data_IF_303008283025
#
_entry.id   IF_303008283025
#
_cell.length_a   1.000
_cell.length_b   1.000
_cell.length_c   1.000
_cell.angle_alpha   90.00
_cell.angle_beta   90.00
_cell.angle_gamma   90.00
#
_symmetry.space_group_name_H-M   'P 1'
#
loop_
_entity.id
_entity.type
_entity.pdbx_description
1 polymer ?
#
# COMPACT_ATOMS: atom_id res chain seq x y z
N UNK A 1 0.32 -10.12 -50.02
CA UNK A 1 -0.54 -10.61 -48.96
C UNK A 1 -1.31 -9.68 -48.31
N UNK A 2 -2.21 -9.25 -48.69
CA UNK A 2 -3.26 -8.15 -48.39
C UNK A 2 -4.16 -7.95 -47.16
N UNK A 3 -3.67 -7.37 -46.22
CA UNK A 3 -4.59 -7.04 -45.04
C UNK A 3 -6.20 -6.41 -45.84
N UNK A 4 -6.93 -7.04 -45.47
CA UNK A 4 -8.53 -6.48 -46.11
C UNK A 4 -9.37 -5.40 -45.07
N UNK A 5 -9.36 -4.33 -45.51
CA UNK A 5 -9.88 -3.27 -44.72
C UNK A 5 -10.83 -3.20 -43.89
N UNK A 6 -11.54 -4.59 -43.90
CA UNK A 6 -12.59 -5.31 -42.77
C UNK A 6 -11.64 -5.30 -41.15
N UNK A 7 -10.41 -6.10 -41.59
CA UNK A 7 -9.89 -6.68 -40.26
C UNK A 7 -9.20 -5.46 -39.86
N UNK A 8 -8.88 -4.28 -40.58
CA UNK A 8 -7.83 -3.42 -39.70
C UNK A 8 -8.94 -2.52 -38.84
N UNK A 9 -10.26 -2.44 -39.81
CA UNK A 9 -11.57 -1.59 -38.29
C UNK A 9 -11.69 -2.11 -37.47
N UNK A 10 -11.55 -3.42 -37.87
CA UNK A 10 -11.69 -4.42 -36.36
C UNK A 10 -10.76 -4.07 -35.18
N UNK A 11 -9.35 -4.14 -35.72
CA UNK A 11 -8.24 -4.54 -35.40
C UNK A 11 -7.83 -2.74 -34.20
N UNK A 12 -8.03 -1.41 -35.63
CA UNK A 12 -8.21 -0.22 -34.84
C UNK A 12 -9.35 -0.32 -33.72
N UNK A 13 -10.70 -0.77 -33.94
CA UNK A 13 -11.72 -0.52 -33.10
C UNK A 13 -11.66 -1.44 -32.05
N UNK A 14 -10.72 -2.55 -31.88
CA UNK A 14 -10.34 -3.15 -30.97
C UNK A 14 -9.27 -2.07 -29.74
N UNK A 15 -8.37 -2.47 -30.81
CA UNK A 15 -7.46 -0.93 -29.79
C UNK A 15 -7.74 0.09 -29.40
N UNK A 16 -8.55 0.31 -29.93
CA UNK A 16 -9.34 1.91 -29.53
C UNK A 16 -10.54 1.65 -28.21
N UNK A 17 -10.92 0.43 -28.02
CA UNK A 17 -11.61 0.33 -27.77
C UNK A 17 -11.72 -0.32 -26.11
N UNK A 18 -10.45 -1.05 -26.26
CA UNK A 18 -9.74 -1.61 -25.22
C UNK A 18 -9.03 -0.91 -24.07
N UNK A 19 -8.73 0.27 -24.15
CA UNK A 19 -8.89 1.43 -23.31
C UNK A 19 -9.66 1.86 -22.26
N UNK A 20 -11.01 1.99 -22.71
CA UNK A 20 -12.02 1.98 -21.60
C UNK A 20 -12.78 1.32 -20.54
N UNK A 21 -11.78 0.28 -20.45
CA UNK A 21 -12.26 -0.92 -19.62
C UNK A 21 -10.95 -0.73 -18.69
N UNK A 22 -9.99 0.26 -18.84
CA UNK A 22 -9.31 0.51 -17.08
C UNK A 22 -9.93 1.78 -16.28
N UNK A 23 -11.53 1.25 -16.14
CA UNK A 23 -11.79 1.46 -14.67
C UNK A 23 -10.82 1.47 -13.72
N UNK A 24 -10.34 2.57 -12.98
CA UNK A 24 -9.67 2.11 -11.77
C UNK A 24 -10.58 2.42 -11.38
N UNK A 25 -10.95 1.19 -10.29
CA UNK A 25 -12.11 0.89 -9.56
C UNK A 25 -12.18 1.57 -7.81
N UNK A 26 -12.54 3.03 -8.17
CA UNK A 26 -12.29 3.93 -7.51
C UNK A 26 -13.82 3.76 -6.50
N UNK A 27 -14.45 2.98 -6.00
CA UNK A 27 -15.53 2.21 -5.50
C UNK A 27 -14.93 1.91 -4.02
N UNK A 28 -15.72 2.31 -3.22
CA UNK A 28 -15.81 2.18 -1.72
C UNK A 28 -16.05 0.35 -1.48
N UNK A 29 -15.50 -0.35 -0.79
CA UNK A 29 -15.84 -1.05 -0.04
C UNK A 29 -15.96 -1.29 1.41
N UNK A 30 -17.01 -1.70 1.53
CA UNK A 30 -17.06 -2.10 3.31
C UNK A 30 -16.15 -2.91 3.62
N UNK A 31 -16.16 -2.58 5.40
CA UNK A 31 -15.13 -3.30 6.25
C UNK A 31 -15.52 -3.00 7.49
N UNK A 32 -14.51 -3.51 8.00
CA UNK A 32 -14.53 -2.91 9.75
C UNK A 32 -13.35 -2.93 9.93
N UNK A 33 -13.24 -1.24 10.90
CA UNK A 33 -11.34 -1.36 11.21
C UNK A 33 -11.46 -1.30 13.05
N UNK A 34 -10.08 -1.90 13.21
CA UNK A 34 -9.59 -1.80 15.16
C UNK A 34 -8.33 -1.00 14.89
N UNK A 35 -7.71 -0.81 15.99
CA UNK A 35 -6.39 -0.60 16.43
C UNK A 35 -5.86 -0.91 17.21
N UNK A 36 -4.45 -0.61 17.05
CA UNK A 36 -3.35 -1.49 18.25
C UNK A 36 -2.83 -0.17 19.02
N UNK A 37 -2.26 -0.80 20.14
CA UNK A 37 -1.70 -0.09 20.69
C UNK A 37 0.21 0.30 20.63
N UNK A 38 0.50 1.44 20.41
CA UNK A 38 2.00 1.52 20.66
C UNK A 38 2.03 2.55 21.68
N UNK A 39 3.48 3.45 22.10
CA UNK A 39 3.96 4.11 23.04
C UNK A 39 4.10 4.96 22.16
N UNK A 40 4.10 5.47 21.05
CA UNK A 40 3.96 6.80 20.11
C UNK A 40 2.90 6.99 19.50
N UNK A 41 2.02 5.90 19.92
CA UNK A 41 0.24 5.91 18.97
C UNK A 41 0.90 6.32 17.32
N UNK A 42 2.32 5.40 17.03
CA UNK A 42 2.49 5.49 15.44
C UNK A 42 2.59 3.91 15.11
N UNK A 43 3.47 3.55 13.81
CA UNK A 43 3.39 1.73 13.77
C UNK A 43 4.11 1.36 14.44
N UNK A 44 4.44 0.50 14.46
CA UNK A 44 5.76 -0.71 15.14
C UNK A 44 6.67 -1.13 14.09
N UNK A 45 8.05 -1.53 14.85
CA UNK A 45 9.34 -1.69 13.86
C UNK A 45 9.19 -3.02 13.32
N UNK A 46 8.29 -3.87 14.38
CA UNK A 46 8.32 -5.49 13.71
C UNK A 46 7.18 -6.54 13.30
N UNK A 47 6.38 -5.16 11.89
CA UNK A 47 5.97 -5.23 11.21
C UNK A 47 6.05 -6.27 9.96
N UNK A 48 5.42 -7.27 9.38
CA UNK A 48 5.90 -8.21 8.49
C UNK A 48 6.23 -8.14 7.19
N UNK A 49 5.88 -6.71 6.63
CA UNK A 49 6.51 -5.82 5.74
C UNK A 49 8.15 -5.51 5.76
N UNK A 50 8.56 -5.94 7.09
CA UNK A 50 10.04 -5.63 6.94
C UNK A 50 10.67 -4.36 7.13
N UNK A 51 9.83 -3.39 7.27
CA UNK A 51 10.23 -2.03 6.77
C UNK A 51 11.39 -1.14 8.09
N UNK A 52 10.97 -2.09 9.46
CA UNK A 52 11.97 -2.04 10.50
C UNK A 52 10.74 -0.41 11.31
N UNK A 53 12.39 0.14 11.56
CA UNK A 53 11.84 1.85 12.11
C UNK A 53 11.04 2.80 11.31
N UNK A 54 11.35 2.36 9.80
CA UNK A 54 10.91 3.47 8.73
C UNK A 54 9.29 3.15 8.62
N UNK A 55 9.09 1.52 8.91
CA UNK A 55 7.64 1.52 8.82
C UNK A 55 6.63 1.51 10.07
N UNK A 56 7.41 2.27 11.15
CA UNK A 56 7.01 3.11 12.18
C UNK A 56 6.49 4.17 11.83
N UNK A 57 6.99 5.52 11.31
CA UNK A 57 6.60 6.66 11.04
C UNK A 57 6.35 6.95 9.20
N UNK A 58 6.42 6.00 8.47
CA UNK A 58 5.87 5.99 6.74
C UNK A 58 4.44 6.85 7.02
N UNK A 59 4.26 7.92 5.92
CA UNK A 59 2.96 8.86 5.84
C UNK A 59 2.71 9.00 7.45
N UNK A 60 3.92 9.67 8.46
CA UNK A 60 3.57 10.49 9.45
C UNK A 60 2.68 9.46 10.47
N UNK A 61 2.82 8.40 10.66
CA UNK A 61 2.57 7.27 11.22
C UNK A 61 1.26 6.70 11.17
N UNK A 62 0.73 7.32 10.50
CA UNK A 62 -0.68 6.72 9.90
C UNK A 62 -0.69 5.68 8.47
N UNK A 63 -0.43 4.42 9.90
CA UNK A 63 -0.09 2.81 8.97
C UNK A 63 -1.23 1.72 9.26
N UNK A 64 -0.92 0.94 8.60
CA UNK A 64 -2.11 -0.43 8.84
C UNK A 64 -1.79 -1.67 8.87
N UNK A 65 -1.65 -2.65 9.59
CA UNK A 65 -2.10 -3.97 9.62
C UNK A 65 -3.08 -4.34 8.80
N UNK A 66 -3.23 -5.04 7.81
CA UNK A 66 -4.21 -5.64 6.89
C UNK A 66 -4.12 -7.01 7.17
N UNK A 67 -5.81 -7.82 6.64
CA UNK A 67 -5.70 -9.02 6.37
C UNK A 67 -5.61 -9.43 5.16
N UNK A 68 -6.61 -9.65 4.25
CA UNK A 68 -6.79 -10.07 3.33
C UNK A 68 -5.81 -9.16 2.26
N UNK A 69 -5.92 -7.97 2.52
CA UNK A 69 -5.33 -6.78 1.18
C UNK A 69 -3.42 -7.43 1.58
N UNK A 70 -3.06 -8.07 2.65
CA UNK A 70 -1.74 -8.56 2.58
C UNK A 70 -1.26 -9.11 1.62
N UNK A 71 -1.76 -10.07 0.77
CA UNK A 71 -1.92 -11.07 -0.23
C UNK A 71 -0.45 -11.35 -0.04
N UNK A 72 0.04 -12.03 0.55
CA UNK A 72 1.45 -12.48 0.90
C UNK A 72 2.35 -12.08 0.42
N UNK A 73 2.35 -10.40 0.87
CA UNK A 73 3.28 -9.78 0.81
C UNK A 73 3.18 -8.74 -0.21
N UNK A 74 2.72 -9.00 -1.15
CA UNK A 74 2.52 -7.92 -2.34
C UNK A 74 1.64 -7.26 -2.08
N UNK A 75 0.82 -6.70 -0.86
CA UNK A 75 0.25 -5.79 -0.65
C UNK A 75 1.00 -4.25 0.47
N UNK A 76 2.15 -5.43 0.65
CA UNK A 76 3.29 -3.99 1.34
C UNK A 76 3.22 -2.77 0.78
N UNK A 77 3.38 -1.45 1.17
CA UNK A 77 3.10 -0.12 0.90
C UNK A 77 2.41 0.47 0.13
N UNK A 78 1.23 -0.30 -0.06
CA UNK A 78 0.44 -0.16 -0.34
C UNK A 78 -0.85 0.94 0.12
N UNK A 79 -1.32 1.84 -0.33
CA UNK A 79 -1.89 2.82 0.30
C UNK A 79 -3.39 3.15 -0.45
N UNK A 80 -4.22 3.20 1.19
CA UNK A 80 -5.29 3.01 1.38
C UNK A 80 -6.13 4.31 1.88
N UNK A 81 -7.33 5.37 1.19
CA UNK A 81 -8.41 6.05 1.94
C UNK A 81 -9.04 4.99 3.22
N UNK A 82 -9.03 5.37 4.37
CA UNK A 82 -9.79 4.86 4.94
C UNK A 82 -10.80 5.61 5.76
N UNK A 83 -12.49 5.19 5.86
CA UNK A 83 -13.41 6.56 6.46
C UNK A 83 -14.22 5.68 7.15
N UNK A 84 -14.64 6.03 8.15
CA UNK A 84 -15.41 5.48 9.03
C UNK A 84 -16.62 5.64 7.99
N UNK A 85 -17.49 5.23 9.03
CA UNK A 85 -18.85 4.80 8.16
C UNK A 85 -20.51 5.66 9.20
N UNK A 86 -19.68 5.73 10.54
CA UNK A 86 -21.00 6.14 11.54
C UNK A 86 -20.88 7.77 12.00
N UNK A 87 -21.83 8.66 11.15
CA UNK A 87 -21.73 9.65 11.30
C UNK A 87 -22.03 10.70 12.16
N UNK A 88 -22.25 9.94 13.27
CA UNK A 88 -22.20 10.49 14.84
C UNK A 88 -20.72 10.47 15.37
N UNK A 89 -19.84 10.23 15.00
CA UNK A 89 -18.57 10.04 15.77
C UNK A 89 -17.19 10.13 14.30
N UNK A 90 -17.76 9.95 13.25
CA UNK A 90 -16.54 9.79 12.44
C UNK A 90 -16.88 11.02 11.36
N UNK A 91 -15.31 11.48 11.36
CA UNK A 91 -14.78 12.62 10.42
C UNK A 91 -15.55 11.68 8.76
N UNK A 92 -15.84 12.87 7.64
CA UNK A 92 -16.21 12.92 6.49
C UNK A 92 -14.68 12.35 5.71
N UNK A 93 -13.67 13.21 5.89
CA UNK A 93 -12.44 13.05 5.45
C UNK A 93 -11.67 11.96 5.24
N UNK A 94 -12.15 10.99 6.49
CA UNK A 94 -10.92 9.97 6.89
C UNK A 94 -9.74 9.79 6.86
N UNK A 95 -9.08 8.63 6.56
CA UNK A 95 -7.14 8.75 6.55
C UNK A 95 -6.98 8.01 5.73
N UNK A 96 -5.62 8.51 5.37
CA UNK A 96 -5.11 8.07 4.26
C UNK A 96 -3.91 7.23 4.76
N UNK A 97 -3.70 5.80 4.84
CA UNK A 97 -2.42 4.76 5.14
C UNK A 97 -1.72 4.19 4.76
N UNK A 98 -0.99 3.37 5.03
CA UNK A 98 0.18 2.40 4.55
C UNK A 98 0.68 1.54 4.85
N UNK A 99 0.44 0.36 4.18
CA UNK A 99 0.27 -1.20 4.63
C UNK A 99 1.63 -1.44 4.83
N UNK A 100 2.03 -1.67 6.34
CA UNK A 100 3.32 -1.87 7.12
C UNK A 100 3.67 -3.06 7.56
N UNK A 101 1.71 -4.01 7.86
CA UNK A 101 1.97 -5.53 8.62
C UNK A 101 1.02 -6.06 7.85
N UNK A 102 1.08 -7.37 8.38
CA UNK A 102 -0.16 -8.13 8.12
C UNK A 102 -0.93 -8.46 9.94
N UNK A 103 -2.38 -8.10 9.56
CA UNK A 103 -2.76 -8.22 11.24
C UNK A 103 -4.36 -8.43 10.70
N UNK A 104 -5.28 -9.64 11.63
CA UNK A 104 -6.04 -10.00 11.57
C UNK A 104 -7.38 -9.75 12.78
N UNK A 105 -8.31 -8.88 12.63
CA UNK A 105 -8.89 -8.78 14.20
C UNK A 105 -10.31 -9.50 13.84
N UNK A 106 -11.42 -9.26 15.25
CA UNK A 106 -12.67 -9.86 14.70
C UNK A 106 -13.64 -9.22 13.49
N UNK A 107 -13.34 -9.76 12.68
CA UNK A 107 -13.99 -9.25 11.01
C UNK A 107 -13.79 -8.00 10.53
N UNK A 108 -12.51 -7.87 10.78
CA UNK A 108 -11.56 -6.17 10.56
C UNK A 108 -10.58 -6.33 9.53
N UNK A 109 -10.61 -6.24 8.14
CA UNK A 109 -9.26 -5.70 7.17
C UNK A 109 -8.63 -4.92 7.28
N UNK A 110 -8.66 -4.05 8.84
CA UNK A 110 -7.90 -2.75 8.74
C UNK A 110 -7.61 -3.21 10.53
N UNK A 111 -6.06 -3.48 10.81
CA UNK A 111 -5.96 -3.01 12.32
C UNK A 111 -5.08 -1.65 12.04
N UNK A 112 -5.19 -0.71 12.62
CA UNK A 112 -4.73 1.06 12.46
C UNK A 112 -3.67 1.20 13.15
N UNK A 113 -2.70 2.03 13.73
CA UNK A 113 -1.84 2.30 14.51
C UNK A 113 -3.06 3.64 14.99
N UNK A 114 -2.70 3.89 16.01
CA UNK A 114 -3.47 4.59 17.35
C UNK A 114 -3.77 5.34 16.87
N UNK A 115 -2.93 6.56 16.09
CA UNK A 115 -2.95 7.69 15.50
C UNK A 115 -3.96 7.93 14.37
N UNK A 116 -4.10 6.47 12.90
CA UNK A 116 -4.30 6.51 12.42
C UNK A 116 -6.19 6.58 12.69
N UNK A 117 -6.68 5.72 13.39
CA UNK A 117 -7.51 5.31 14.11
C UNK A 117 -8.35 7.02 14.71
N UNK A 118 -7.40 7.35 15.27
CA UNK A 118 -8.19 8.77 15.99
C UNK A 118 -8.43 9.44 14.82
N UNK A 119 -7.72 9.56 13.87
CA UNK A 119 -8.41 10.51 12.56
C UNK A 119 -9.03 9.88 12.09
N UNK A 120 -10.30 9.16 12.50
CA UNK A 120 -11.50 8.57 11.84
C UNK A 120 -12.25 9.40 12.69
N UNK A 121 -12.05 9.77 14.01
CA UNK A 121 -13.00 10.31 14.77
C UNK A 121 -13.60 12.22 14.51
N UNK A 122 -14.37 12.37 14.51
CA UNK A 122 -14.32 14.01 14.67
C UNK A 122 -13.70 14.67 15.68
N UNK A 123 -13.20 15.72 15.94
CA UNK A 123 -12.75 16.40 17.23
C UNK A 123 -13.41 16.13 18.23
N UNK A 124 -12.98 15.80 19.07
CA UNK A 124 -13.12 14.96 20.55
C UNK A 124 -14.18 14.47 20.91
N UNK A 125 -14.22 13.22 19.35
CA UNK A 125 -15.11 12.31 19.91
C UNK A 125 -14.14 11.28 19.38
N UNK A 126 -12.69 11.09 19.79
CA UNK A 126 -11.94 10.09 19.72
C UNK A 126 -11.66 9.07 20.83
N UNK A 127 -12.40 9.51 22.27
CA UNK A 127 -12.30 8.47 23.09
C UNK A 127 -13.41 7.31 23.43
N UNK A 128 -15.06 8.03 23.08
CA UNK A 128 -15.97 7.58 22.70
C UNK A 128 -16.03 6.73 21.32
N UNK A 129 -15.30 6.99 20.43
CA UNK A 129 -15.01 5.94 19.32
C UNK A 129 -14.24 4.63 19.38
N UNK A 130 -12.98 5.05 20.57
CA UNK A 130 -12.32 4.53 21.03
C UNK A 130 -12.84 2.91 21.45
N UNK A 131 -13.74 3.48 22.87
CA UNK A 131 -14.79 2.58 23.44
C UNK A 131 -15.55 1.65 22.63
N UNK A 132 -15.72 1.61 21.62
CA UNK A 132 -16.28 0.62 20.78
C UNK A 132 -15.10 -0.37 20.14
N UNK A 133 -13.77 0.03 20.33
CA UNK A 133 -12.64 -0.76 19.69
C UNK A 133 -12.77 -1.21 18.77
N UNK A 134 -13.74 -1.47 17.32
CA UNK A 134 -13.88 -1.18 16.00
C UNK A 134 -15.26 -0.79 15.44
N UNK A 135 -14.88 0.21 14.59
CA UNK A 135 -15.79 0.71 13.41
C UNK A 135 -16.24 0.04 12.16
N UNK A 136 -17.32 0.45 12.07
CA UNK A 136 -17.53 -0.07 9.63
C UNK A 136 -17.23 1.69 9.92
N UNK A 137 -16.29 0.70 8.69
CA UNK A 137 -15.48 1.34 7.74
C UNK A 137 -15.99 1.26 6.48
N UNK A 138 -15.32 2.09 5.39
CA UNK A 138 -15.46 2.09 4.00
C UNK A 138 -14.30 2.45 3.56
N UNK A 139 -13.32 1.64 2.12
CA UNK A 139 -12.27 1.48 1.98
C UNK A 139 -12.13 1.67 0.58
N UNK A 140 -11.03 2.37 -0.19
CA UNK A 140 -10.67 2.38 -1.38
C UNK A 140 -9.25 2.36 -1.58
N UNK A 141 -8.49 1.64 -2.88
CA UNK A 141 -7.32 1.91 -2.69
C UNK A 141 -7.05 2.91 -3.65
N UNK A 142 -5.84 3.82 -2.83
CA UNK A 142 -5.31 5.37 -3.73
C UNK A 142 -3.85 5.33 -3.79
N UNK A 143 -3.66 6.69 -5.04
CA UNK A 143 -1.98 6.31 -5.02
C UNK A 143 -1.49 6.79 -4.00
N UNK A 144 -0.22 6.33 -3.86
CA UNK A 144 0.64 6.77 -2.58
C UNK A 144 1.64 7.79 -3.15
N UNK A 145 1.85 8.72 -1.92
CA UNK A 145 2.81 9.41 -2.26
C UNK A 145 3.62 9.93 -1.00
N UNK A 146 4.79 10.40 -1.94
CA UNK A 146 5.93 10.19 -0.44
C UNK A 146 6.72 11.82 -0.81
N UNK A 147 6.20 12.81 -0.71
CA UNK A 147 7.11 14.56 -1.04
C UNK A 147 8.27 14.48 -0.54
N UNK A 148 9.42 14.38 -1.25
CA UNK A 148 10.49 14.41 -0.13
C UNK A 148 11.79 13.33 -0.39
N UNK A 149 10.91 12.46 -0.93
CA UNK A 149 11.69 10.53 -0.82
C UNK A 149 11.11 10.20 -2.09
N UNK A 150 12.71 9.27 -2.50
CA UNK A 150 12.67 8.87 -3.35
C UNK A 150 12.85 7.19 -2.90
N UNK A 151 12.26 6.65 -4.32
CA UNK A 151 12.39 4.94 -4.00
C UNK A 151 13.55 4.85 -3.40
N UNK A 152 13.29 3.97 -2.36
CA UNK A 152 14.64 3.36 -1.24
C UNK A 152 14.84 1.92 -1.72
N UNK A 153 15.82 1.46 -1.63
CA UNK A 153 16.28 -0.12 -1.38
C UNK A 153 17.38 -0.50 -0.19
N UNK A 154 16.88 -0.80 0.91
CA UNK A 154 17.23 -1.17 2.27
C UNK A 154 17.90 -2.96 2.36
N UNK A 155 18.66 -3.03 2.26
CA UNK A 155 19.55 -4.83 2.63
C UNK A 155 18.90 -5.15 4.01
N UNK A 156 17.93 -5.87 4.20
CA UNK A 156 17.31 -5.91 5.43
C UNK A 156 18.87 -7.01 6.44
N UNK A 157 18.03 -6.15 7.40
CA UNK A 157 19.03 -6.90 8.63
C UNK A 157 19.35 -8.52 8.60
N UNK A 158 18.01 -9.39 8.22
CA UNK A 158 18.89 -10.65 7.81
C UNK A 158 19.62 -11.07 7.12
N UNK A 159 19.91 -10.34 6.31
CA UNK A 159 20.84 -10.88 5.23
C UNK A 159 22.34 -11.28 5.90
N UNK A 160 22.33 -12.21 5.07
CA UNK A 160 24.06 -12.96 5.24
C UNK A 160 25.01 -13.47 4.31
N UNK A 161 26.05 -11.85 4.17
CA UNK A 161 26.84 -12.01 3.24
C UNK A 161 27.74 -13.23 3.42
N UNK A 162 28.28 -13.53 2.73
CA UNK A 162 27.88 -13.87 1.17
C UNK A 162 27.02 -14.78 0.49
N UNK A 163 26.23 -15.57 1.29
CA UNK A 163 25.11 -16.87 1.34
C UNK A 163 23.24 -16.27 0.96
N UNK A 164 23.38 -15.20 1.30
CA UNK A 164 21.63 -14.26 1.61
C UNK A 164 21.88 -12.86 0.93
N UNK A 165 21.21 -12.81 0.60
CA UNK A 165 20.65 -11.35 0.07
C UNK A 165 18.83 -11.05 0.04
N UNK A 166 18.75 -10.65 0.92
CA UNK A 166 17.34 -9.74 1.30
C UNK A 166 17.24 -8.48 1.11
N UNK A 167 16.17 -8.06 0.53
CA UNK A 167 16.43 -6.42 0.43
C UNK A 167 14.77 -6.32 0.66
N UNK A 168 14.61 -4.49 1.15
CA UNK A 168 13.02 -4.17 1.41
C UNK A 168 13.59 -2.96 0.28
N UNK A 169 11.94 -2.46 -0.29
CA UNK A 169 11.39 -1.60 -1.42
C UNK A 169 10.74 -0.94 -0.56
N UNK A 170 10.89 0.95 -0.34
CA UNK A 170 10.33 1.24 0.34
C UNK A 170 9.78 2.77 -0.59
N UNK A 171 8.90 3.73 -0.09
CA UNK A 171 8.37 4.78 -0.92
C UNK A 171 7.96 4.69 -2.43
N UNK A 172 7.46 3.69 -2.09
CA UNK A 172 6.97 3.30 -3.87
C UNK A 172 5.84 4.08 -4.05
N UNK A 173 6.26 4.63 -4.86
CA UNK A 173 4.57 6.15 -4.95
C UNK A 173 3.89 5.34 -6.36
N UNK A 174 2.80 5.71 -6.00
CA UNK A 174 2.13 5.28 -7.43
C UNK A 174 0.89 4.37 -6.83
N UNK A 175 -0.30 3.69 -6.95
CA UNK A 175 -1.15 2.75 -6.89
C UNK A 175 -1.11 1.32 -7.39
N UNK A 176 0.42 1.36 -7.64
CA UNK A 176 0.64 0.32 -8.29
C UNK A 176 1.63 -1.03 -6.72
N UNK A 177 1.17 -2.54 -7.17
CA UNK A 177 2.07 -3.57 -6.21
C UNK A 177 3.26 -3.81 -7.15
N UNK A 178 4.44 -4.43 -6.05
CA UNK A 178 5.32 -4.60 -6.97
C UNK A 178 5.66 -6.05 -7.24
N UNK A 179 5.57 -6.53 -8.26
CA UNK A 179 5.42 -7.84 -8.30
C UNK A 179 6.76 -8.76 -9.24
N UNK A 180 7.79 -7.86 -9.67
CA UNK A 180 9.48 -8.19 -9.57
C UNK A 180 10.37 -7.58 -9.22
N UNK A 181 11.42 -8.21 -8.68
CA UNK A 181 12.56 -7.40 -8.59
C UNK A 181 13.55 -7.74 -9.15
N UNK A 182 14.24 -7.65 -10.66
CA UNK A 182 15.75 -8.40 -10.87
C UNK A 182 17.09 -7.79 -10.21
N UNK A 183 17.99 -8.18 -10.15
CA UNK A 183 19.28 -7.44 -9.98
C UNK A 183 20.18 -8.63 -10.88
N UNK A 184 21.19 -7.55 -11.78
CA UNK A 184 21.81 -8.21 -12.42
C UNK A 184 23.51 -7.66 -11.92
N UNK A 185 24.34 -8.55 -11.70
CA UNK A 185 25.59 -8.65 -11.11
C UNK A 185 26.41 -8.66 -12.25
N UNK A 186 27.13 -7.52 -12.08
CA UNK A 186 28.14 -6.97 -13.65
C UNK A 186 29.66 -7.53 -12.75
N UNK A 187 30.39 -8.45 -13.19
CA UNK A 187 31.45 -9.34 -12.78
C UNK A 187 32.36 -8.06 -14.06
N UNK A 188 33.30 -7.63 -13.66
CA UNK A 188 34.17 -6.67 -14.76
C UNK A 188 33.17 -6.00 -15.51
N UNK A 189 33.31 -4.95 -15.64
CA UNK A 189 33.28 -3.51 -17.07
C UNK A 189 34.14 -4.14 -18.02
N UNK A 190 33.64 -4.88 -19.06
CA UNK A 190 34.09 -4.77 -20.34
C UNK A 190 33.23 -4.45 -21.48
N UNK A 191 32.72 -3.11 -21.30
CA UNK A 191 32.09 -2.57 -22.39
C UNK A 191 32.70 -2.70 -23.60
N UNK A 192 32.16 -3.97 -24.40
CA UNK A 192 32.77 -4.24 -25.61
C UNK A 192 31.24 -3.26 -26.18
N UNK A 193 31.75 -2.45 -26.91
CA UNK A 193 31.22 -1.14 -27.61
C UNK A 193 30.97 -2.32 -29.26
N UNK A 194 30.22 -3.05 -29.33
CA UNK A 194 29.54 -3.63 -30.99
C UNK A 194 29.00 -2.29 -31.20
N UNK A 195 29.74 -1.46 -32.36
CA UNK A 195 29.12 -0.61 -33.41
C UNK A 195 28.79 -1.32 -34.29
N UNK A 196 27.61 -1.25 -34.56
CA UNK A 196 27.34 -0.94 -36.07
C UNK A 196 27.04 -0.45 -36.76
#
# INVERSE_FOLDING_TARGET
MGFTIEKQMVFLGLVVLFPLLCTSDNTFTSSRATYYGSPEAYGTPGGTCGYGGYGKTVNFGNVAGVSRLYKNGSGCGACYQVKCTDTEYCSDDGVNVVVTDSAEGDRTDFVLSTRAYTKLAKPNLAMEMFDYGAVDIEYRRISCKYPGYNLMIKVHEQSRYPQYLAIVILYVAGQNDLTAVELWQVIFSVMLCLHS
#
